data_IF_769586162767
#
_entry.id   IF_769586162767
#
_cell.length_a   1.000
_cell.length_b   1.000
_cell.length_c   1.000
_cell.angle_alpha   90.00
_cell.angle_beta   90.00
_cell.angle_gamma   90.00
#
_symmetry.space_group_name_H-M   'P 1'
#
loop_
_entity.id
_entity.type
_entity.pdbx_description
1 polymer ?
#
# COMPACT_ATOMS: atom_id res chain seq x y z
N UNK A 1 -27.82 2.34 16.64
CA UNK A 1 -27.50 3.30 17.29
C UNK A 1 -25.93 3.05 17.34
N UNK A 2 -25.86 4.46 16.42
CA UNK A 2 -24.35 4.67 16.39
C UNK A 2 -24.17 5.71 16.07
N UNK A 3 -24.46 6.51 17.21
CA UNK A 3 -24.10 8.24 17.43
C UNK A 3 -23.05 8.26 18.33
N UNK A 4 -22.37 8.87 17.17
CA UNK A 4 -20.51 9.56 18.08
C UNK A 4 -19.76 8.78 17.77
N UNK A 5 -19.18 7.96 16.74
CA UNK A 5 -18.18 8.99 16.48
C UNK A 5 -17.69 10.63 15.93
N UNK A 6 -17.49 10.83 16.74
CA UNK A 6 -16.50 12.12 16.29
C UNK A 6 -16.29 12.61 14.53
N UNK A 7 -16.30 13.22 14.08
CA UNK A 7 -16.11 13.43 13.08
C UNK A 7 -14.45 13.58 13.03
N UNK A 8 -13.59 12.75 13.17
CA UNK A 8 -12.21 12.58 13.78
C UNK A 8 -11.37 13.56 12.60
N UNK A 9 -12.12 13.44 11.09
CA UNK A 9 -11.39 14.32 10.55
C UNK A 9 -11.38 15.93 10.79
N UNK A 10 -12.69 16.38 11.48
CA UNK A 10 -12.85 17.76 11.76
C UNK A 10 -11.97 18.05 13.22
N UNK A 11 -11.94 17.26 13.76
CA UNK A 11 -11.05 17.18 15.04
C UNK A 11 -9.31 17.56 14.65
N UNK A 12 -8.88 16.64 13.39
CA UNK A 12 -7.65 16.93 12.89
C UNK A 12 -7.29 18.14 12.08
N UNK A 13 -7.90 18.51 11.50
CA UNK A 13 -7.91 18.97 10.29
C UNK A 13 -7.15 20.61 10.58
N UNK A 14 -8.06 20.74 11.96
CA UNK A 14 -7.26 22.52 12.65
C UNK A 14 -5.62 22.26 13.02
N UNK A 15 -5.46 21.18 13.63
CA UNK A 15 -3.84 20.54 14.05
C UNK A 15 -3.14 20.16 12.72
N UNK A 16 -3.21 19.76 11.87
CA UNK A 16 -2.97 19.35 10.40
C UNK A 16 -2.52 20.88 9.43
N UNK A 17 -3.31 21.98 9.76
CA UNK A 17 -3.49 23.09 9.02
C UNK A 17 -2.06 23.76 9.69
N UNK A 18 -2.04 24.23 11.13
CA UNK A 18 -1.28 24.47 11.87
C UNK A 18 0.12 23.85 11.78
N UNK A 19 0.19 22.39 11.38
CA UNK A 19 1.33 22.18 10.78
C UNK A 19 2.01 21.18 12.50
N UNK A 20 0.46 21.14 13.81
CA UNK A 20 1.23 20.45 14.98
C UNK A 20 1.04 19.35 14.81
N UNK A 21 0.16 18.54 13.66
CA UNK A 21 0.54 17.52 13.87
C UNK A 21 0.83 16.87 12.32
N UNK A 22 1.88 15.84 12.46
CA UNK A 22 2.37 15.42 10.75
C UNK A 22 1.83 13.88 11.33
N UNK A 23 1.21 13.02 10.10
CA UNK A 23 0.67 11.78 9.51
C UNK A 23 1.00 11.79 8.10
N UNK A 24 1.12 10.31 8.28
CA UNK A 24 1.11 9.50 7.00
C UNK A 24 0.07 8.43 6.80
N UNK A 25 -0.81 9.19 5.29
CA UNK A 25 -2.20 8.23 4.99
C UNK A 25 -1.81 7.19 4.32
N UNK A 26 -2.67 6.16 4.08
CA UNK A 26 -2.15 4.97 3.14
C UNK A 26 -3.80 4.70 2.37
N UNK A 27 -4.34 5.04 1.01
CA UNK A 27 -5.16 4.89 0.36
C UNK A 27 -5.36 4.46 -0.91
N UNK A 28 -6.20 3.82 -1.34
CA UNK A 28 -6.47 3.09 -2.80
C UNK A 28 -6.30 4.96 -3.51
N UNK A 29 -6.38 4.77 -4.99
CA UNK A 29 -6.83 6.00 -5.99
C UNK A 29 -8.00 6.22 -6.10
N UNK A 30 -8.99 5.64 -5.82
CA UNK A 30 -10.28 5.54 -5.90
C UNK A 30 -10.86 6.41 -4.47
N UNK A 31 -10.18 5.76 -3.07
CA UNK A 31 -10.39 6.31 -2.57
C UNK A 31 -9.67 7.60 -1.98
N UNK A 32 -8.93 8.25 -2.51
CA UNK A 32 -8.45 9.64 -2.65
C UNK A 32 -9.62 10.48 -3.24
N UNK A 33 -9.67 10.29 -4.62
CA UNK A 33 -10.55 10.92 -5.14
C UNK A 33 -11.58 11.15 -4.58
N UNK A 34 -12.28 9.85 -4.06
CA UNK A 34 -13.73 9.97 -3.27
C UNK A 34 -13.76 10.94 -2.42
N UNK A 35 -12.80 10.94 -1.34
CA UNK A 35 -12.26 11.41 -0.28
C UNK A 35 -11.89 12.53 0.13
N UNK A 36 -10.49 12.89 -0.17
CA UNK A 36 -9.54 13.42 -0.28
C UNK A 36 -9.31 14.66 -1.22
N UNK A 37 -9.71 14.47 -2.33
CA UNK A 37 -9.26 15.11 -3.29
C UNK A 37 -10.48 16.32 -3.50
N UNK A 38 -11.93 16.04 -3.47
CA UNK A 38 -12.89 16.51 -2.54
C UNK A 38 -13.05 17.91 -1.79
N UNK A 39 -11.91 17.45 -1.26
CA UNK A 39 -11.70 18.26 0.00
C UNK A 39 -10.91 18.92 0.26
N UNK A 40 -11.00 20.59 -0.40
CA UNK A 40 -9.64 21.87 -1.18
C UNK A 40 -9.06 21.70 0.59
N UNK A 41 -9.37 21.02 1.17
CA UNK A 41 -8.22 21.99 3.12
C UNK A 41 -7.27 20.27 3.09
N UNK A 42 -7.60 19.09 3.19
CA UNK A 42 -7.38 18.04 2.82
C UNK A 42 -6.32 17.83 2.04
N UNK A 43 -6.33 18.26 0.63
CA UNK A 43 -5.73 18.33 -0.50
C UNK A 43 -4.64 19.40 -0.90
N UNK A 44 -4.89 19.91 0.28
CA UNK A 44 -3.33 21.41 0.01
C UNK A 44 -2.46 20.75 1.14
N UNK A 45 -2.77 19.97 1.63
CA UNK A 45 -2.52 19.83 3.57
C UNK A 45 -0.99 18.44 3.28
N UNK A 46 -1.82 17.82 3.12
CA UNK A 46 -1.06 16.16 2.27
C UNK A 46 -0.42 16.52 1.04
N UNK A 47 0.96 15.92 1.11
CA UNK A 47 1.44 15.97 -0.39
C UNK A 47 1.53 14.10 -0.59
N UNK A 48 0.67 14.02 -2.42
CA UNK A 48 0.31 13.44 -2.51
C UNK A 48 1.91 12.39 -3.12
N UNK A 49 2.09 10.83 -2.52
CA UNK A 49 3.37 9.96 -3.01
C UNK A 49 2.42 9.41 -4.09
N UNK A 50 2.57 9.16 -5.09
CA UNK A 50 2.03 8.30 -5.97
C UNK A 50 2.98 6.31 -5.88
N UNK A 51 2.93 5.06 -5.19
CA UNK A 51 3.05 4.23 -5.34
C UNK A 51 2.11 3.64 -6.27
N UNK A 52 2.98 3.12 -7.37
CA UNK A 52 2.63 2.33 -8.65
C UNK A 52 3.43 0.78 -7.91
N UNK A 53 2.27 -0.43 -8.80
CA UNK A 53 2.50 -1.41 -8.86
C UNK A 53 4.37 -1.58 -8.91
N UNK A 54 5.47 -2.65 -8.76
CA UNK A 54 6.62 -2.88 -8.93
C UNK A 54 6.48 -3.96 -9.99
N UNK A 55 7.20 -3.70 -11.19
CA UNK A 55 7.69 -4.40 -12.03
C UNK A 55 7.70 -6.18 -11.33
N UNK A 56 8.08 -6.72 -12.26
CA UNK A 56 8.11 -8.42 -12.00
C UNK A 56 9.51 -8.49 -11.84
N UNK A 57 10.72 -7.50 -12.37
CA UNK A 57 12.14 -7.62 -11.74
C UNK A 57 11.97 -7.42 -10.46
N UNK A 58 11.70 -6.42 -9.97
CA UNK A 58 11.60 -5.85 -8.52
C UNK A 58 10.69 -6.68 -7.79
N UNK A 59 9.96 -7.60 -8.06
CA UNK A 59 8.73 -8.30 -7.28
C UNK A 59 10.21 -9.24 -6.73
N UNK A 60 10.68 -9.87 -8.07
CA UNK A 60 11.53 -11.39 -7.74
C UNK A 60 12.42 -10.80 -6.45
N UNK A 61 12.93 -9.24 -6.60
CA UNK A 61 14.03 -8.74 -5.58
C UNK A 61 13.55 -8.78 -4.21
N UNK A 62 12.39 -8.04 -3.95
CA UNK A 62 11.53 -8.19 -2.98
C UNK A 62 11.59 -9.94 -2.42
N UNK A 63 10.70 -10.71 -3.37
CA UNK A 63 10.97 -12.34 -3.66
C UNK A 63 12.13 -12.71 -2.73
N UNK A 64 13.37 -12.42 -3.35
CA UNK A 64 14.18 -13.00 -3.09
C UNK A 64 14.92 -12.54 -1.34
N UNK A 65 14.82 -11.18 -1.19
CA UNK A 65 15.03 -10.72 0.15
C UNK A 65 13.98 -10.86 1.24
N UNK A 66 12.72 -11.86 1.17
CA UNK A 66 11.72 -12.20 1.66
C UNK A 66 12.37 -13.68 2.09
N UNK A 67 12.95 -14.73 0.95
CA UNK A 67 13.03 -16.33 1.05
C UNK A 67 13.74 -17.04 2.29
N UNK A 68 14.60 -16.07 3.06
CA UNK A 68 15.19 -17.18 4.07
C UNK A 68 14.13 -17.26 4.99
N UNK A 69 13.59 -16.12 5.54
CA UNK A 69 12.05 -15.94 6.27
C UNK A 69 11.13 -16.90 6.24
N UNK A 70 10.90 -16.75 4.86
CA UNK A 70 9.35 -18.05 4.77
C UNK A 70 10.22 -19.49 4.76
N UNK A 71 11.63 -19.65 4.30
CA UNK A 71 12.25 -20.72 3.98
C UNK A 71 12.44 -21.64 5.36
N UNK A 72 12.64 -20.19 6.62
CA UNK A 72 12.72 -20.90 8.29
C UNK A 72 11.46 -21.26 8.73
N UNK A 73 10.38 -20.23 8.08
CA UNK A 73 9.15 -20.50 8.42
C UNK A 73 8.38 -21.96 8.28
N UNK A 74 8.25 -22.47 6.98
CA UNK A 74 7.94 -23.46 6.19
C UNK A 74 8.52 -24.95 6.70
N UNK A 75 9.97 -24.32 6.90
CA UNK A 75 11.48 -25.31 7.12
C UNK A 75 11.49 -26.25 5.31
N UNK A 76 11.44 -25.18 4.57
CA UNK A 76 11.57 -26.06 2.93
C UNK A 76 12.60 -25.13 2.48
N UNK A 77 13.13 -25.77 1.76
CA UNK A 77 13.77 -25.03 0.47
C UNK A 77 13.41 -24.40 -0.24
N UNK A 78 13.59 -23.15 -1.13
CA UNK A 78 12.90 -22.49 -2.39
C UNK A 78 14.10 -22.09 -3.38
N UNK A 79 13.82 -22.68 -4.22
CA UNK A 79 14.70 -22.25 -5.53
C UNK A 79 14.39 -21.04 -6.34
N UNK A 80 15.46 -20.91 -6.48
CA UNK A 80 15.55 -19.33 -7.02
C UNK A 80 14.56 -19.07 -8.31
N UNK A 81 14.35 -20.49 -9.40
CA UNK A 81 13.72 -20.53 -10.69
C UNK A 81 12.10 -20.56 -10.08
N UNK A 82 12.01 -20.80 -8.41
CA UNK A 82 10.18 -21.07 -8.27
C UNK A 82 9.82 -19.69 -7.68
N UNK A 83 11.06 -18.76 -7.47
CA UNK A 83 10.63 -17.04 -7.01
C UNK A 83 10.57 -16.34 -8.65
N UNK A 84 11.20 -16.43 -9.57
CA UNK A 84 10.98 -16.46 -10.85
C UNK A 84 9.24 -16.42 -11.33
N UNK A 85 9.28 -17.83 -11.17
CA UNK A 85 8.22 -18.79 -11.77
C UNK A 85 6.94 -17.84 -11.33
N UNK A 86 7.37 -17.52 -9.75
CA UNK A 86 5.67 -17.10 -9.08
C UNK A 86 5.03 -15.66 -9.52
N UNK A 87 6.56 -14.63 -9.68
CA UNK A 87 6.55 -13.32 -10.29
C UNK A 87 5.86 -13.57 -11.85
N UNK A 88 6.27 -14.34 -12.16
CA UNK A 88 5.78 -14.40 -13.71
C UNK A 88 4.16 -14.48 -14.11
N UNK A 89 4.47 -15.84 -13.47
CA UNK A 89 2.73 -16.44 -13.46
C UNK A 89 1.84 -15.53 -12.54
N UNK A 90 2.54 -15.06 -11.66
CA UNK A 90 1.06 -14.76 -11.17
C UNK A 90 0.90 -13.37 -11.93
N UNK A 91 1.36 -12.37 -12.49
CA UNK A 91 1.77 -11.38 -13.22
C UNK A 91 0.59 -11.48 -14.27
N UNK A 92 0.91 -12.84 -14.97
CA UNK A 92 0.06 -12.96 -16.20
C UNK A 92 -1.10 -13.58 -16.01
N UNK A 93 -1.50 -14.13 -14.51
CA UNK A 93 -2.62 -15.15 -14.62
C UNK A 93 -3.47 -14.88 -13.52
N UNK A 94 -3.25 -14.21 -12.36
CA UNK A 94 -4.09 -13.36 -11.45
C UNK A 94 -4.14 -12.12 -12.10
N UNK A 95 -5.18 -11.51 -12.70
CA UNK A 95 -5.03 -9.89 -13.10
C UNK A 95 -6.05 -9.47 -12.27
N UNK A 96 -7.10 -9.84 -11.19
CA UNK A 96 -7.50 -9.00 -10.40
C UNK A 96 -6.93 -8.62 -9.25
N UNK A 97 -5.67 -8.67 -9.15
CA UNK A 97 -4.71 -8.73 -8.20
C UNK A 97 -3.59 -7.46 -8.47
N UNK A 98 -2.65 -6.93 -7.75
CA UNK A 98 -1.40 -6.65 -8.05
C UNK A 98 0.16 -6.86 -7.43
N UNK A 99 0.91 -6.88 -7.92
CA UNK A 99 2.14 -7.22 -7.53
C UNK A 99 2.37 -6.21 -6.35
N UNK A 100 3.47 -6.21 -5.49
CA UNK A 100 4.02 -7.86 -5.06
C UNK A 100 3.22 -8.93 -4.36
N UNK A 101 1.62 -8.47 -3.95
CA UNK A 101 1.08 -9.24 -3.15
C UNK A 101 0.56 -10.46 -4.08
N UNK A 102 0.37 -10.71 -4.86
CA UNK A 102 -0.50 -11.82 -5.53
C UNK A 102 1.33 -12.77 -6.00
#
# INVERSE_FOLDING_TARGET
ASEGSMDAGNLLKPMLGRGELRCIGATTLNEYRKYIEKDAALERRFQQVYVDQPSVEDTISILRGLRERYELHHGVRISDGALVAAAVLSERYITERFLPDK
#
